data_IF_240965089128
#
_entry.id   IF_240965089128
#
_cell.length_a   1.000
_cell.length_b   1.000
_cell.length_c   1.000
_cell.angle_alpha   90.00
_cell.angle_beta   90.00
_cell.angle_gamma   90.00
#
_symmetry.space_group_name_H-M   'P 1'
#
loop_
_entity.id
_entity.type
_entity.pdbx_description
1 polymer ?
#
# COMPACT_ATOMS: atom_id res chain seq x y z
N UNK A 1 15.63 -12.47 -25.63
CA UNK A 1 14.98 -14.18 -26.42
C UNK A 1 13.52 -13.93 -26.39
N UNK A 2 12.55 -14.28 -27.02
CA UNK A 2 11.07 -14.13 -26.90
C UNK A 2 10.31 -14.96 -25.79
N UNK A 3 9.59 -14.61 -24.94
CA UNK A 3 8.97 -15.33 -24.20
C UNK A 3 8.57 -16.94 -24.72
N UNK A 4 7.69 -16.77 -25.87
CA UNK A 4 7.41 -17.52 -26.93
C UNK A 4 8.59 -18.66 -26.91
N UNK A 5 9.54 -18.61 -27.12
CA UNK A 5 10.50 -19.40 -27.60
C UNK A 5 11.08 -20.07 -26.52
N UNK A 6 11.08 -19.71 -25.05
CA UNK A 6 11.93 -20.65 -23.46
C UNK A 6 10.49 -21.32 -23.24
N UNK A 7 9.33 -20.88 -23.85
CA UNK A 7 7.60 -21.46 -23.40
C UNK A 7 7.87 -22.66 -24.54
N UNK A 8 7.92 -22.41 -25.30
CA UNK A 8 8.68 -23.85 -26.55
C UNK A 8 9.88 -24.80 -25.94
N UNK A 9 10.47 -24.22 -25.41
CA UNK A 9 11.61 -24.94 -24.97
C UNK A 9 11.13 -25.79 -23.73
N UNK A 10 10.62 -25.38 -23.12
CA UNK A 10 10.29 -25.78 -21.63
C UNK A 10 9.22 -27.03 -21.43
N UNK A 11 8.45 -26.30 -22.68
CA UNK A 11 7.00 -27.69 -23.17
C UNK A 11 7.98 -28.77 -24.15
N UNK A 12 8.38 -28.51 -24.70
CA UNK A 12 9.60 -29.57 -25.61
C UNK A 12 10.42 -30.65 -24.48
N UNK A 13 11.09 -29.79 -23.52
CA UNK A 13 11.48 -30.64 -22.39
C UNK A 13 10.61 -31.29 -21.69
N UNK A 14 9.69 -31.14 -21.55
CA UNK A 14 8.70 -31.87 -20.67
C UNK A 14 8.30 -33.39 -21.01
N UNK A 15 7.59 -32.67 -22.64
CA UNK A 15 7.36 -33.93 -23.19
C UNK A 15 8.43 -35.09 -23.34
N UNK A 16 9.73 -34.16 -23.54
CA UNK A 16 10.62 -35.37 -24.14
C UNK A 16 10.98 -36.38 -22.40
N UNK A 17 11.01 -35.15 -21.38
CA UNK A 17 11.27 -35.85 -19.87
C UNK A 17 10.00 -36.89 -19.77
N UNK A 18 8.46 -36.49 -19.95
CA UNK A 18 7.34 -37.80 -19.59
C UNK A 18 7.60 -38.68 -20.86
N UNK A 19 8.25 -38.85 -21.72
CA UNK A 19 8.42 -40.20 -22.75
C UNK A 19 9.15 -41.06 -22.04
N UNK A 20 10.67 -40.32 -21.73
CA UNK A 20 11.47 -41.26 -21.16
C UNK A 20 11.21 -41.66 -19.49
N UNK A 21 9.89 -41.59 -19.27
CA UNK A 21 9.68 -42.17 -18.13
C UNK A 21 8.42 -43.57 -18.35
N UNK A 22 8.10 -43.09 -19.53
CA UNK A 22 6.77 -44.28 -20.43
C UNK A 22 7.05 -45.82 -20.21
N UNK A 23 8.28 -46.24 -20.23
CA UNK A 23 8.47 -47.91 -20.66
C UNK A 23 9.02 -48.34 -19.35
N UNK A 24 9.21 -47.45 -18.06
CA UNK A 24 9.36 -47.58 -16.61
C UNK A 24 8.53 -48.30 -15.57
N UNK A 25 7.07 -47.47 -16.32
CA UNK A 25 5.74 -47.91 -15.70
C UNK A 25 4.96 -49.42 -16.21
N UNK A 26 5.66 -50.15 -17.14
CA UNK A 26 4.65 -50.52 -17.74
C UNK A 26 5.41 -52.37 -18.08
N UNK A 27 6.17 -52.89 -17.02
CA UNK A 27 6.90 -53.93 -17.06
C UNK A 27 6.95 -54.39 -15.60
N UNK A 28 6.73 -55.91 -15.41
CA UNK A 28 6.32 -56.59 -13.98
C UNK A 28 7.99 -56.67 -13.49
N UNK A 29 7.38 -56.27 -12.09
CA UNK A 29 8.78 -56.07 -11.41
C UNK A 29 9.51 -57.62 -10.67
N UNK A 30 11.09 -58.66 -11.12
CA UNK A 30 11.17 -58.40 -9.31
C UNK A 30 12.85 -58.21 -10.74
N UNK A 31 13.75 -57.25 -9.99
CA UNK A 31 14.86 -56.90 -9.81
C UNK A 31 15.20 -55.20 -9.83
N UNK A 32 14.36 -54.72 -8.83
CA UNK A 32 14.47 -53.14 -8.93
C UNK A 32 15.31 -52.35 -7.57
N UNK A 33 15.65 -53.25 -6.92
CA UNK A 33 16.03 -52.85 -5.48
C UNK A 33 17.40 -52.17 -5.76
N UNK A 34 18.45 -52.57 -6.56
CA UNK A 34 19.56 -51.68 -6.79
C UNK A 34 19.33 -50.30 -7.94
N UNK A 35 18.79 -50.27 -8.68
CA UNK A 35 18.18 -49.68 -10.11
C UNK A 35 17.51 -48.20 -9.15
N UNK A 36 16.28 -48.69 -8.26
CA UNK A 36 15.62 -47.55 -7.31
C UNK A 36 16.62 -46.36 -7.26
N UNK A 37 17.60 -46.67 -6.52
CA UNK A 37 18.32 -45.82 -6.16
C UNK A 37 19.39 -44.65 -7.35
N UNK A 38 19.10 -45.19 -8.50
CA UNK A 38 20.32 -44.50 -9.38
C UNK A 38 18.57 -43.86 -10.13
N UNK A 39 18.04 -44.47 -10.54
CA UNK A 39 16.58 -43.98 -11.25
C UNK A 39 15.95 -42.51 -10.44
N UNK A 40 15.95 -42.83 -8.88
CA UNK A 40 15.49 -41.65 -8.32
C UNK A 40 16.65 -40.28 -8.01
N UNK A 41 17.95 -40.88 -8.49
CA UNK A 41 18.68 -39.32 -8.50
C UNK A 41 18.90 -38.98 -10.01
N UNK A 42 18.36 -39.80 -10.99
CA UNK A 42 17.80 -39.35 -12.44
C UNK A 42 16.97 -38.37 -12.20
N UNK A 43 15.20 -39.04 -11.70
CA UNK A 43 14.53 -37.99 -11.40
C UNK A 43 14.67 -36.87 -10.98
N UNK A 44 15.37 -36.78 -9.89
CA UNK A 44 15.89 -35.32 -9.23
C UNK A 44 16.30 -34.18 -10.23
N UNK A 45 17.72 -34.89 -10.90
CA UNK A 45 18.24 -34.24 -11.66
C UNK A 45 17.73 -33.33 -12.57
N UNK A 46 16.54 -34.55 -13.48
CA UNK A 46 15.34 -33.94 -14.44
C UNK A 46 14.93 -33.22 -13.66
N UNK A 47 13.87 -33.17 -12.39
CA UNK A 47 13.28 -32.43 -11.38
C UNK A 47 13.97 -30.92 -10.97
N UNK A 48 15.13 -31.40 -10.98
CA UNK A 48 16.03 -29.66 -10.70
C UNK A 48 16.47 -28.99 -11.94
N UNK A 49 16.45 -29.66 -13.46
CA UNK A 49 16.82 -29.40 -14.71
C UNK A 49 15.69 -28.43 -15.25
N UNK A 50 14.41 -28.88 -14.76
CA UNK A 50 12.91 -28.55 -14.82
C UNK A 50 12.57 -27.53 -14.14
N UNK A 51 13.01 -27.23 -13.06
CA UNK A 51 13.04 -26.02 -12.51
C UNK A 51 13.81 -24.78 -12.85
N UNK A 52 15.29 -25.30 -13.12
CA UNK A 52 16.31 -24.23 -13.62
C UNK A 52 15.68 -23.75 -15.45
N UNK A 53 14.61 -24.51 -15.77
CA UNK A 53 14.37 -24.13 -17.15
C UNK A 53 12.89 -22.87 -17.10
N UNK A 54 11.96 -23.02 -15.63
CA UNK A 54 11.31 -22.58 -15.31
C UNK A 54 11.30 -21.47 -14.22
N UNK A 55 12.44 -21.42 -13.83
CA UNK A 55 13.05 -20.25 -13.36
C UNK A 55 12.16 -18.98 -13.95
N UNK A 56 12.78 -18.59 -15.09
CA UNK A 56 12.86 -17.49 -15.92
C UNK A 56 11.53 -16.64 -16.10
N UNK A 57 10.43 -17.91 -16.07
CA UNK A 57 8.90 -17.74 -15.65
C UNK A 57 8.62 -17.02 -14.93
N UNK A 58 9.07 -17.58 -13.62
CA UNK A 58 8.51 -17.56 -12.52
C UNK A 58 9.13 -16.19 -12.56
N UNK A 59 10.61 -15.62 -12.78
CA UNK A 59 10.94 -14.29 -12.46
C UNK A 59 9.93 -13.20 -13.16
N UNK A 60 9.89 -13.46 -14.10
CA UNK A 60 8.96 -12.44 -14.95
C UNK A 60 7.49 -12.79 -14.59
N UNK A 61 6.73 -13.48 -13.78
CA UNK A 61 5.20 -13.22 -13.62
C UNK A 61 6.09 -12.56 -11.95
N UNK A 62 6.52 -12.55 -11.25
CA UNK A 62 6.70 -12.05 -9.97
C UNK A 62 7.07 -10.03 -10.61
N UNK A 63 7.96 -9.98 -11.72
CA UNK A 63 8.24 -8.62 -11.94
C UNK A 63 6.93 -7.94 -12.87
N UNK A 64 6.01 -8.78 -13.38
CA UNK A 64 4.57 -8.54 -13.58
C UNK A 64 3.71 -8.20 -12.55
N UNK A 65 3.63 -8.84 -11.58
CA UNK A 65 3.23 -8.39 -10.91
C UNK A 65 3.23 -7.16 -9.94
N UNK A 66 4.74 -6.93 -9.54
CA UNK A 66 5.55 -6.23 -9.36
C UNK A 66 5.30 -4.52 -10.07
N UNK A 67 5.41 -4.42 -11.10
CA UNK A 67 4.94 -3.26 -11.81
C UNK A 67 3.53 -2.91 -11.87
N UNK A 68 2.67 -3.85 -11.61
CA UNK A 68 1.31 -3.38 -11.05
C UNK A 68 0.87 -2.66 -9.88
N UNK A 69 1.93 -3.39 -8.75
CA UNK A 69 1.65 -2.72 -7.12
C UNK A 69 2.71 -1.36 -7.32
N UNK A 70 3.54 -0.86 -8.29
CA UNK A 70 4.19 0.04 -8.51
C UNK A 70 3.55 1.18 -9.08
N UNK A 71 2.77 0.92 -10.22
CA UNK A 71 1.45 1.65 -10.64
C UNK A 71 0.14 1.97 -9.75
N UNK A 72 -0.17 1.48 -9.06
CA UNK A 72 -1.24 1.30 -8.11
C UNK A 72 -0.12 2.63 -7.31
N UNK A 73 0.40 2.56 -6.28
CA UNK A 73 1.45 3.48 -5.82
C UNK A 73 1.65 4.71 -6.20
N UNK A 74 2.28 4.56 -7.53
CA UNK A 74 2.13 5.74 -8.51
C UNK A 74 1.04 6.53 -8.67
N UNK A 75 -0.36 5.95 -8.48
CA UNK A 75 -1.62 6.89 -8.88
C UNK A 75 -1.92 7.33 -7.59
N UNK A 76 -1.54 6.65 -6.51
CA UNK A 76 -1.66 7.76 -5.34
C UNK A 76 -0.87 8.12 -4.61
N UNK A 77 0.24 8.39 -5.56
CA UNK A 77 1.25 9.54 -4.90
C UNK A 77 0.47 10.91 -5.16
N UNK A 78 -0.03 11.22 -6.19
CA UNK A 78 -0.21 12.75 -6.47
C UNK A 78 -1.22 12.92 -5.26
N UNK A 79 -1.92 12.59 -4.65
CA UNK A 79 -2.72 12.68 -3.80
C UNK A 79 -2.19 13.43 -2.72
N UNK A 80 -0.73 12.68 -1.72
CA UNK A 80 -0.35 12.55 -1.24
C UNK A 80 0.52 14.11 -1.28
N UNK A 81 1.08 14.09 -2.19
CA UNK A 81 1.46 15.53 -3.04
C UNK A 81 0.89 16.78 -2.70
N UNK A 82 -0.48 16.98 -3.24
CA UNK A 82 -1.81 17.86 -3.37
C UNK A 82 -2.50 17.99 -2.06
N UNK A 83 -1.74 16.72 -0.96
CA UNK A 83 -2.69 17.00 0.51
C UNK A 83 -1.02 17.92 0.97
N UNK A 84 -0.09 17.87 0.88
CA UNK A 84 1.08 18.79 1.36
C UNK A 84 1.08 19.91 1.01
N UNK A 85 0.49 20.61 -0.31
CA UNK A 85 0.77 21.57 -0.93
C UNK A 85 -1.10 22.17 -0.28
N UNK A 86 -1.81 21.16 -0.09
CA UNK A 86 -3.35 22.17 0.84
C UNK A 86 -2.89 22.72 1.93
N UNK A 87 -2.26 21.66 2.88
CA UNK A 87 -1.30 22.00 3.94
C UNK A 87 -1.04 23.02 4.80
N UNK A 88 0.22 23.38 3.47
CA UNK A 88 1.13 24.63 3.26
C UNK A 88 0.14 25.99 3.22
N UNK A 89 -0.63 25.87 2.18
CA UNK A 89 -1.42 26.64 2.01
C UNK A 89 -2.31 27.51 2.83
N UNK A 90 -3.00 26.19 3.68
CA UNK A 90 -3.90 26.74 4.88
C UNK A 90 -3.13 27.34 5.84
N UNK A 91 -2.00 26.32 6.29
CA UNK A 91 -0.85 26.80 6.84
C UNK A 91 -0.81 28.23 7.13
N UNK A 92 -0.87 29.11 5.93
CA UNK A 92 -0.27 30.05 5.77
C UNK A 92 -1.71 31.13 5.85
N UNK A 93 -2.84 30.55 5.15
CA UNK A 93 -3.62 30.95 4.78
C UNK A 93 -4.66 31.38 6.72
N UNK A 94 -4.60 30.46 7.38
CA UNK A 94 -4.61 30.59 9.06
C UNK A 94 -3.51 31.47 9.91
N UNK A 95 -2.31 31.53 9.11
CA UNK A 95 -1.38 32.53 9.74
C UNK A 95 -1.79 33.84 9.44
N UNK A 96 -2.54 34.16 8.18
CA UNK A 96 -1.92 35.74 7.77
C UNK A 96 -3.59 36.06 8.38
N UNK A 97 -4.68 35.47 8.37
CA UNK A 97 -5.93 35.33 9.04
C UNK A 97 -5.82 35.89 10.50
N UNK A 98 -5.14 34.56 11.03
CA UNK A 98 -5.74 34.71 12.62
C UNK A 98 -4.18 35.83 13.44
N UNK A 99 -3.14 36.27 13.04
CA UNK A 99 -2.15 37.10 13.43
C UNK A 99 -2.72 38.33 13.29
N UNK A 100 -3.18 38.92 14.72
CA UNK A 100 -3.62 40.22 14.80
C UNK A 100 -3.31 41.45 14.32
N UNK A 101 -3.87 42.35 13.52
CA UNK A 101 -3.49 43.56 12.79
C UNK A 101 -2.63 44.48 13.72
N UNK A 102 -1.76 45.67 13.52
CA UNK A 102 -1.64 46.53 14.25
C UNK A 102 -2.37 47.36 14.84
N UNK A 103 -3.18 47.85 14.21
CA UNK A 103 -4.14 48.82 14.55
C UNK A 103 -5.14 48.08 15.87
N UNK A 104 -4.97 46.41 15.90
CA UNK A 104 -5.83 46.00 17.50
C UNK A 104 -4.98 46.23 18.91
N UNK A 105 -4.01 47.01 18.54
CA UNK A 105 -3.01 47.71 19.45
C UNK A 105 -3.72 48.75 20.55
N UNK A 106 -3.84 49.99 19.07
CA UNK A 106 -5.24 50.93 19.76
C UNK A 106 -6.27 50.70 20.76
N UNK A 107 -7.03 49.31 20.25
CA UNK A 107 -8.03 48.79 20.86
C UNK A 107 -7.65 48.33 22.06
N UNK A 108 -6.92 47.53 22.34
CA UNK A 108 -6.22 46.85 23.61
C UNK A 108 -6.09 47.81 24.79
N UNK A 109 -5.79 49.38 24.06
CA UNK A 109 -5.65 50.60 25.16
C UNK A 109 -6.22 50.55 25.95
N UNK A 110 -7.45 50.80 25.08
CA UNK A 110 -9.28 51.58 25.36
C UNK A 110 -9.80 51.34 26.75
N UNK A 111 -9.44 50.04 27.29
CA UNK A 111 -10.49 49.67 28.41
C UNK A 111 -10.67 48.00 28.14
N UNK A 112 -10.74 47.48 29.88
CA UNK A 112 -11.35 46.28 29.78
C UNK A 112 -12.75 45.56 28.73
N UNK A 113 -13.56 46.20 28.65
CA UNK A 113 -14.65 46.03 27.84
C UNK A 113 -13.97 45.95 26.56
N UNK A 114 -13.60 46.72 25.49
CA UNK A 114 -12.82 46.74 24.57
C UNK A 114 -11.80 45.19 24.27
N UNK A 115 -10.94 44.86 25.00
CA UNK A 115 -10.46 44.03 25.87
C UNK A 115 -10.76 42.89 25.70
N UNK A 116 -12.42 42.66 25.99
CA UNK A 116 -13.23 41.61 26.15
C UNK A 116 -13.83 41.34 25.06
N UNK A 117 -14.38 42.20 24.23
CA UNK A 117 -15.05 42.32 22.86
C UNK A 117 -13.89 41.64 21.85
N UNK A 118 -12.50 42.33 21.34
CA UNK A 118 -11.94 41.88 21.22
C UNK A 118 -11.81 40.21 21.02
N UNK A 119 -11.67 39.44 22.40
CA UNK A 119 -11.07 38.42 22.77
C UNK A 119 -12.56 37.62 22.38
N UNK A 120 -13.68 38.14 22.22
CA UNK A 120 -14.41 37.19 21.95
C UNK A 120 -14.94 36.93 20.33
N UNK A 121 -14.02 38.05 19.63
CA UNK A 121 -14.61 38.09 18.63
C UNK A 121 -13.36 37.51 17.46
N UNK A 122 -12.17 37.53 18.52
CA UNK A 122 -11.15 36.52 18.46
C UNK A 122 -10.96 35.11 18.19
N UNK A 123 -11.61 34.26 19.21
CA UNK A 123 -12.08 33.45 19.68
C UNK A 123 -12.53 32.78 17.97
N UNK A 124 -14.15 33.79 17.85
CA UNK A 124 -15.37 33.28 16.42
C UNK A 124 -14.03 33.11 15.52
N UNK A 125 -13.70 34.24 15.26
CA UNK A 125 -12.58 34.18 13.97
C UNK A 125 -11.25 32.90 14.17
N UNK A 126 -11.01 32.54 14.74
CA UNK A 126 -10.28 31.32 15.21
C UNK A 126 -11.21 30.30 14.71
N UNK A 127 -12.22 29.81 15.50
CA UNK A 127 -13.45 28.81 15.09
C UNK A 127 -13.51 28.98 13.30
N UNK A 128 -14.16 30.15 12.99
CA UNK A 128 -14.37 30.09 11.66
C UNK A 128 -13.45 29.68 10.32
N UNK A 129 -12.36 30.17 10.92
CA UNK A 129 -10.96 29.88 9.67
C UNK A 129 -10.83 28.37 9.97
N UNK A 130 -10.37 27.49 10.96
CA UNK A 130 -10.54 26.26 11.70
C UNK A 130 -11.78 25.65 11.12
N UNK A 131 -12.54 25.95 10.81
CA UNK A 131 -13.86 25.13 10.02
C UNK A 131 -13.47 25.30 8.69
N UNK A 132 -13.32 26.20 8.20
CA UNK A 132 -13.15 26.57 6.39
C UNK A 132 -11.85 25.20 6.39
N UNK A 133 -11.00 25.38 6.78
CA UNK A 133 -9.61 24.50 6.66
C UNK A 133 -9.87 22.95 6.77
N UNK A 134 -11.22 22.36 8.25
CA UNK A 134 -11.90 21.54 7.93
C UNK A 134 -12.61 20.86 7.14
N UNK A 135 -13.62 22.26 6.40
CA UNK A 135 -14.34 21.79 4.98
C UNK A 135 -13.56 21.75 3.86
N UNK A 136 -12.39 21.87 3.87
CA UNK A 136 -11.34 21.12 2.48
C UNK A 136 -10.78 19.90 2.58
N UNK A 137 -10.39 19.64 3.92
CA UNK A 137 -10.05 18.20 4.44
C UNK A 137 -11.12 17.09 3.58
N UNK A 138 -12.28 17.33 4.12
CA UNK A 138 -13.24 16.42 4.39
C UNK A 138 -13.39 15.78 2.93
N UNK A 139 -13.82 16.75 1.66
CA UNK A 139 -14.35 16.38 0.63
C UNK A 139 -12.96 14.93 -0.41
N UNK A 140 -11.73 15.70 0.48
CA UNK A 140 -10.27 14.96 0.08
C UNK A 140 -10.37 13.69 0.37
N UNK A 141 -11.16 13.41 1.67
CA UNK A 141 -10.79 11.85 2.29
C UNK A 141 -11.73 11.04 1.36
N UNK A 142 -12.66 11.51 1.07
CA UNK A 142 -13.81 10.93 -0.09
C UNK A 142 -13.27 10.41 -1.69
N UNK A 143 -12.49 11.44 -1.65
CA UNK A 143 -11.94 11.07 -3.28
C UNK A 143 -10.70 10.48 -2.91
N UNK A 144 -9.80 10.48 -2.28
CA UNK A 144 -8.66 9.31 -1.69
C UNK A 144 -9.59 7.82 -1.51
N UNK A 145 -10.98 7.79 -0.48
CA UNK A 145 -11.24 6.36 -0.87
C UNK A 145 -11.97 5.81 -1.94
N UNK A 146 -12.64 7.21 -2.78
CA UNK A 146 -12.94 6.45 -4.04
C UNK A 146 -12.03 5.91 -4.92
N UNK A 147 -10.73 6.67 -5.27
CA UNK A 147 -9.73 6.17 -5.85
C UNK A 147 -8.86 5.12 -5.49
N UNK A 148 -8.60 4.67 -4.31
CA UNK A 148 -8.12 3.54 -3.93
C UNK A 148 -9.00 2.47 -4.05
N UNK A 149 -10.31 2.53 -3.70
CA UNK A 149 -11.65 1.55 -4.36
C UNK A 149 -11.00 1.06 -5.98
N UNK A 150 -10.57 2.24 -6.15
CA UNK A 150 -11.27 2.35 -7.94
C UNK A 150 -9.31 1.23 -8.36
N UNK A 151 -8.56 1.99 -7.83
CA UNK A 151 -6.93 1.45 -7.88
C UNK A 151 -6.98 0.43 -7.72
N UNK A 152 -7.37 -0.34 -6.95
CA UNK A 152 -7.76 -1.37 -6.24
C UNK A 152 -8.36 -2.62 -7.20
N UNK A 153 -8.85 -2.26 -7.50
CA UNK A 153 -10.41 -3.11 -8.54
C UNK A 153 -9.43 -3.13 -10.06
N UNK A 154 -8.81 -2.23 -10.69
CA UNK A 154 -8.07 -2.25 -11.95
C UNK A 154 -6.64 -2.97 -11.28
N UNK A 155 -6.28 -2.88 -10.09
CA UNK A 155 -4.99 -4.01 -9.92
C UNK A 155 -5.62 -5.23 -10.06
N UNK A 156 -6.33 -5.72 -9.59
CA UNK A 156 -7.39 -6.98 -9.55
C UNK A 156 -7.50 -7.32 -10.79
N UNK A 157 -8.06 -7.08 -12.35
CA UNK A 157 -7.81 -6.88 -13.06
C UNK A 157 -6.45 -7.12 -13.96
N UNK A 158 -5.86 -6.54 -13.45
CA UNK A 158 -4.18 -6.71 -14.67
C UNK A 158 -3.16 -7.68 -13.25
N UNK A 159 -3.44 -8.16 -11.88
CA UNK A 159 -2.59 -9.35 -11.41
C UNK A 159 -3.70 -10.58 -12.01
N UNK A 160 -4.62 -10.70 -12.11
CA UNK A 160 -5.73 -11.96 -11.95
C UNK A 160 -4.90 -12.64 -13.27
N UNK A 161 -4.31 -12.07 -14.21
CA UNK A 161 -4.18 -12.94 -15.32
C UNK A 161 -2.77 -13.30 -15.16
N UNK A 162 -1.91 -12.81 -13.84
CA UNK A 162 -0.26 -12.69 -13.86
C UNK A 162 -0.50 -13.68 -12.64
N UNK A 163 -1.05 -14.01 -11.89
CA UNK A 163 -1.04 -14.27 -10.36
C UNK A 163 -0.93 -15.91 -10.42
N UNK A 164 -0.28 -16.59 -9.27
CA UNK A 164 0.24 -17.83 -9.39
C UNK A 164 -0.76 -18.26 -8.22
N UNK A 165 -1.52 -17.84 -7.45
CA UNK A 165 -1.82 -17.49 -6.05
C UNK A 165 -2.92 -18.25 -7.27
N UNK A 166 -4.04 -19.16 -6.42
CA UNK A 166 -5.36 -19.44 -6.98
C UNK A 166 -6.73 -18.30 -6.87
N UNK A 167 -7.22 -17.93 -7.60
CA UNK A 167 -8.31 -17.01 -7.98
C UNK A 167 -8.72 -16.88 -6.12
N UNK A 168 -8.73 -17.88 -5.59
CA UNK A 168 -9.35 -17.69 -4.16
C UNK A 168 -8.50 -16.75 -3.09
N UNK A 169 -7.15 -17.22 -3.26
CA UNK A 169 -5.97 -16.41 -2.29
C UNK A 169 -5.78 -15.37 -3.31
N UNK A 170 -5.74 -14.78 -4.44
CA UNK A 170 -5.69 -13.61 -5.37
C UNK A 170 -6.66 -12.43 -4.34
N UNK A 171 -7.86 -13.08 -4.43
CA UNK A 171 -8.99 -12.06 -4.19
C UNK A 171 -8.85 -12.05 -2.46
N UNK A 172 -8.56 -12.71 -1.61
CA UNK A 172 -7.95 -12.21 -0.24
C UNK A 172 -7.28 -11.79 -0.35
N UNK A 173 -5.51 -11.91 -0.80
CA UNK A 173 -4.99 -10.59 -0.62
C UNK A 173 -5.28 -9.01 -1.32
N UNK A 174 -5.91 -9.32 -2.39
CA UNK A 174 -6.75 -8.04 -2.98
C UNK A 174 -7.64 -7.39 -1.92
N UNK A 175 -8.45 -8.02 -1.46
CA UNK A 175 -9.45 -7.79 -0.28
C UNK A 175 -8.81 -7.27 1.19
N UNK A 176 -7.39 -8.09 1.55
CA UNK A 176 -6.29 -7.58 2.39
C UNK A 176 -5.82 -6.52 2.33
N UNK A 177 -5.79 -6.00 0.99
CA UNK A 177 -4.57 -4.76 0.76
C UNK A 177 -6.18 -3.62 0.73
N UNK A 178 -6.78 -4.06 0.26
CA UNK A 178 -7.87 -2.95 -0.12
C UNK A 178 -8.51 -2.41 1.10
N UNK A 179 -8.44 -3.18 2.24
CA UNK A 179 -9.30 -3.01 3.58
C UNK A 179 -7.71 -1.99 4.21
N UNK A 180 -7.03 -2.02 4.01
CA UNK A 180 -5.54 -1.81 5.17
C UNK A 180 -5.17 -0.33 4.28
N UNK A 181 -5.89 -0.15 2.97
CA UNK A 181 -5.41 0.81 2.07
C UNK A 181 -6.41 1.98 2.45
N UNK A 182 -7.65 1.51 2.79
CA UNK A 182 -8.83 2.24 2.94
C UNK A 182 -8.89 2.60 4.61
N UNK A 183 -8.05 1.65 5.41
CA UNK A 183 -7.73 1.60 6.94
C UNK A 183 -6.70 3.19 6.82
N UNK A 184 -5.91 3.07 6.09
CA UNK A 184 -4.80 4.02 6.23
C UNK A 184 -5.25 5.46 5.97
N UNK A 185 -5.76 5.16 4.65
CA UNK A 185 -6.65 6.66 4.54
C UNK A 185 -7.40 7.18 5.48
N UNK A 186 -8.12 6.48 6.03
CA UNK A 186 -9.60 7.47 7.34
C UNK A 186 -8.41 7.43 8.32
N UNK A 187 -7.45 6.40 8.73
CA UNK A 187 -6.28 7.14 9.64
C UNK A 187 -5.87 8.44 9.43
N UNK A 188 -5.47 8.77 8.47
CA UNK A 188 -5.04 10.05 8.16
C UNK A 188 -5.42 10.78 8.07
N UNK A 189 -6.97 10.77 7.53
CA UNK A 189 -7.92 12.12 8.04
C UNK A 189 -8.69 12.10 9.19
N UNK A 190 -8.40 11.31 9.91
CA UNK A 190 -8.66 11.19 11.73
C UNK A 190 -7.49 11.90 12.60
N UNK A 191 -6.68 11.97 11.72
CA UNK A 191 -5.16 12.64 12.65
C UNK A 191 -4.73 13.77 12.15
N UNK A 192 -5.40 14.23 10.77
CA UNK A 192 -5.54 15.86 10.32
C UNK A 192 -6.80 16.68 11.12
N UNK A 193 -8.12 15.91 11.04
CA UNK A 193 -8.82 16.72 12.12
C UNK A 193 -8.37 16.73 13.46
N UNK A 194 -8.02 15.84 13.93
CA UNK A 194 -7.59 15.63 15.59
C UNK A 194 -6.38 16.64 15.73
N UNK A 195 -5.51 16.96 14.45
CA UNK A 195 -4.24 17.84 15.10
C UNK A 195 -5.39 19.55 14.72
N UNK A 196 -6.06 19.80 13.71
CA UNK A 196 -7.40 20.84 13.58
C UNK A 196 -7.87 21.03 14.60
N UNK A 197 -8.42 20.30 15.16
CA UNK A 197 -8.95 20.58 16.62
C UNK A 197 -8.34 20.67 17.86
N UNK A 198 -6.87 20.09 18.08
CA UNK A 198 -5.51 20.58 18.97
C UNK A 198 -5.16 22.44 18.45
N UNK A 199 -5.27 22.06 16.90
CA UNK A 199 -4.82 24.03 16.75
C UNK A 199 -5.70 24.57 17.28
N UNK A 200 -7.23 24.52 17.03
CA UNK A 200 -8.12 25.31 17.46
C UNK A 200 -8.08 25.51 19.00
N UNK A 201 -8.42 24.50 19.65
CA UNK A 201 -8.30 24.25 21.28
C UNK A 201 -7.17 24.94 21.74
N UNK A 202 -5.64 24.98 21.63
CA UNK A 202 -4.61 25.71 21.59
C UNK A 202 -4.36 27.84 21.34
N UNK A 203 -5.17 27.30 20.26
CA UNK A 203 -5.37 29.11 19.95
C UNK A 203 -6.63 29.76 20.97
N UNK A 204 -7.63 28.76 21.27
CA UNK A 204 -8.60 29.37 21.87
C UNK A 204 -8.62 29.34 23.73
N UNK A 205 -7.18 28.83 23.84
CA UNK A 205 -6.63 28.62 25.25
C UNK A 205 -5.93 30.26 25.62
N UNK A 206 -5.12 30.74 25.22
CA UNK A 206 -3.71 31.30 25.21
C UNK A 206 -4.33 33.10 25.17
N UNK A 207 -5.61 33.42 24.90
CA UNK A 207 -6.08 34.70 24.92
C UNK A 207 -6.45 34.76 26.52
N UNK A 208 -7.12 33.85 26.82
CA UNK A 208 -7.25 33.80 28.61
C UNK A 208 -6.00 34.22 29.05
N UNK A 209 -4.87 33.86 28.78
CA UNK A 209 -3.72 34.00 29.88
C UNK A 209 -3.00 35.23 29.48
N UNK A 210 -3.92 36.73 28.73
CA UNK A 210 -3.06 37.85 28.78
C UNK A 210 -3.51 38.43 29.92
N UNK A 211 -4.72 38.09 30.38
CA UNK A 211 -5.37 38.72 31.89
C UNK A 211 -4.44 39.01 32.97
N UNK A 212 -3.32 39.57 32.86
CA UNK A 212 -2.19 39.74 34.25
C UNK A 212 -1.81 41.19 34.32
N UNK A 213 -2.06 41.76 34.82
CA UNK A 213 -1.99 43.92 35.49
C UNK A 213 -1.04 44.07 34.77
N UNK A 214 0.09 43.11 34.44
CA UNK A 214 1.20 44.31 33.94
C UNK A 214 2.15 44.00 32.43
N UNK A 215 1.69 43.65 31.34
CA UNK A 215 1.60 43.64 30.02
C UNK A 215 1.88 44.41 29.08
N UNK A 216 2.63 45.73 28.88
CA UNK A 216 2.09 46.52 27.93
C UNK A 216 1.96 45.67 26.97
N UNK A 217 0.33 46.22 26.14
CA UNK A 217 -0.55 45.98 24.91
C UNK A 217 0.14 45.53 23.33
N UNK A 218 1.20 46.52 23.14
CA UNK A 218 2.22 46.37 22.30
C UNK A 218 2.91 44.73 22.62
N UNK A 219 3.51 44.35 23.87
CA UNK A 219 3.80 43.00 24.24
C UNK A 219 2.84 42.23 23.86
N UNK A 220 1.87 42.07 24.69
CA UNK A 220 0.09 41.24 24.48
C UNK A 220 -0.26 40.83 22.81
N UNK A 221 0.34 42.10 21.94
CA UNK A 221 -0.51 41.73 20.69
C UNK A 221 1.06 40.78 19.98
N UNK A 222 2.35 41.34 20.43
CA UNK A 222 3.35 40.37 19.51
C UNK A 222 3.44 38.89 20.55
N UNK A 223 3.36 38.82 21.82
CA UNK A 223 3.20 37.43 22.10
C UNK A 223 1.87 36.66 21.18
N UNK A 224 0.41 37.43 21.05
CA UNK A 224 -0.15 36.33 20.33
C UNK A 224 -0.11 36.52 18.81
N UNK A 225 0.47 36.90 18.46
CA UNK A 225 1.35 36.45 17.16
C UNK A 225 1.99 35.95 16.87
N UNK A 226 3.45 35.80 18.21
CA UNK A 226 4.25 34.53 18.02
C UNK A 226 3.38 33.05 18.47
N UNK A 227 2.42 33.26 19.52
CA UNK A 227 1.44 32.00 19.72
C UNK A 227 1.13 31.71 18.27
N UNK A 228 0.14 32.62 17.41
CA UNK A 228 -0.40 31.86 16.29
C UNK A 228 0.74 31.17 15.29
N UNK A 229 1.62 32.04 15.23
CA UNK A 229 2.82 31.43 14.41
C UNK A 229 3.55 29.72 14.57
N UNK A 230 3.18 29.91 16.19
CA UNK A 230 4.00 28.92 16.70
C UNK A 230 2.63 27.62 16.61
N UNK A 231 1.97 27.85 17.48
CA UNK A 231 1.05 26.96 16.60
C UNK A 231 0.15 26.18 15.22
N UNK A 232 0.43 27.30 14.78
CA UNK A 232 0.02 26.80 12.81
C UNK A 232 1.07 26.58 12.43
N UNK A 233 2.08 26.25 12.68
CA UNK A 233 3.41 25.41 12.54
C UNK A 233 3.29 24.34 12.93
N UNK A 234 3.18 23.93 14.93
CA UNK A 234 3.15 23.33 14.95
C UNK A 234 1.87 21.98 14.04
N UNK A 235 0.93 22.66 14.37
CA UNK A 235 -0.65 22.15 12.78
C UNK A 235 -0.02 22.16 11.61
N UNK A 236 0.97 22.33 11.30
CA UNK A 236 1.74 21.93 9.83
C UNK A 236 2.44 20.77 9.94
N UNK A 237 3.24 21.03 10.60
CA UNK A 237 4.83 19.70 11.01
C UNK A 237 3.73 18.57 11.38
N UNK A 238 3.02 18.78 12.44
CA UNK A 238 2.59 16.99 12.40
C UNK A 238 1.43 16.84 11.56
N UNK A 239 0.85 17.42 10.50
CA UNK A 239 0.54 16.79 9.88
C UNK A 239 0.70 16.29 8.45
N UNK A 240 1.98 17.24 8.23
CA UNK A 240 2.88 16.92 7.46
C UNK A 240 3.46 14.86 7.56
N UNK A 241 3.78 15.28 8.97
CA UNK A 241 4.19 13.39 9.49
C UNK A 241 3.16 12.92 9.26
N UNK A 242 1.65 12.73 9.29
CA UNK A 242 1.00 11.80 9.56
C UNK A 242 0.85 11.85 7.80
N UNK A 243 1.27 12.60 6.73
CA UNK A 243 1.22 12.43 5.31
C UNK A 243 2.02 11.61 4.70
N UNK A 244 3.42 11.92 5.60
CA UNK A 244 4.52 10.79 5.66
C UNK A 244 4.37 9.30 6.24
N UNK A 245 3.79 9.21 6.81
CA UNK A 245 3.80 8.30 7.54
C UNK A 245 2.58 7.36 6.58
N UNK A 246 1.34 8.10 6.06
CA UNK A 246 0.76 7.25 4.88
C UNK A 246 1.27 6.87 4.01
N UNK A 247 2.24 7.55 3.21
CA UNK A 247 3.27 7.64 2.06
C UNK A 247 3.47 6.33 2.35
N UNK A 248 4.50 6.33 3.61
CA UNK A 248 5.21 5.16 4.00
C UNK A 248 4.57 3.77 3.68
N UNK A 249 3.75 3.83 4.39
CA UNK A 249 2.16 2.93 4.49
C UNK A 249 1.80 2.14 3.65
N UNK A 250 1.47 2.83 2.56
CA UNK A 250 1.49 2.72 1.46
C UNK A 250 2.71 1.81 0.62
N UNK A 251 3.91 2.09 0.73
CA UNK A 251 4.87 1.52 0.51
C UNK A 251 5.22 -0.22 0.88
N UNK A 252 4.88 -0.25 2.24
CA UNK A 252 4.71 -1.47 2.97
C UNK A 252 3.73 -2.34 2.08
N UNK A 253 2.02 -1.65 2.50
CA UNK A 253 1.32 -2.56 2.00
C UNK A 253 1.62 -3.32 0.91
N UNK A 254 1.89 -2.27 -0.04
CA UNK A 254 1.82 -3.00 -1.47
C UNK A 254 3.55 -3.94 -2.04
N UNK A 255 3.98 -3.76 -0.80
CA UNK A 255 5.54 -4.62 -0.80
C UNK A 255 5.16 -6.11 -0.07
N UNK A 256 4.44 -6.06 1.21
CA UNK A 256 3.59 -6.59 1.55
C UNK A 256 3.14 -7.72 0.60
N UNK A 257 2.12 -6.81 -0.33
CA UNK A 257 1.14 -7.80 -1.04
C UNK A 257 2.16 -8.89 -2.41
N UNK A 258 3.25 -7.35 -2.67
CA UNK A 258 4.09 -8.28 -3.85
C UNK A 258 4.53 -9.67 -3.09
N UNK A 259 5.26 -9.27 -1.67
CA UNK A 259 5.53 -11.03 -1.17
C UNK A 259 4.46 -11.79 -0.58
N UNK A 260 3.39 -11.80 -0.84
CA UNK A 260 2.30 -12.24 0.01
C UNK A 260 2.15 -13.48 -1.77
N UNK A 261 2.44 -12.67 -2.99
CA UNK A 261 2.06 -13.29 -4.18
C UNK A 261 3.57 -14.01 -4.87
N UNK A 262 4.50 -13.42 -4.33
CA UNK A 262 5.72 -13.76 -4.87
C UNK A 262 6.30 -15.01 -3.68
N UNK A 263 5.37 -15.39 -2.66
CA UNK A 263 5.63 -16.26 -1.37
C UNK A 263 5.31 -17.79 -2.44
N UNK A 264 6.36 -18.51 -2.67
CA UNK A 264 5.88 -20.29 -3.29
C UNK A 264 5.24 -20.45 -2.08
N UNK A 265 4.11 -21.69 -2.97
CA UNK A 265 3.15 -22.43 -1.97
C UNK A 265 4.55 -23.87 -1.43
N UNK A 266 4.35 -23.65 0.51
CA UNK A 266 5.17 -24.67 0.85
C UNK A 266 4.49 -25.48 0.51
N UNK A 267 6.01 -26.47 0.04
CA UNK A 267 5.22 -27.96 -0.59
C UNK A 267 4.77 -28.26 0.50
N UNK A 268 3.68 -29.17 0.66
CA UNK A 268 3.36 -30.05 1.80
C UNK A 268 4.78 -30.95 2.52
N UNK A 269 4.46 -30.75 3.82
CA UNK A 269 5.73 -31.05 4.93
C UNK A 269 5.56 -32.90 4.47
N UNK A 270 6.23 -33.42 3.62
CA UNK A 270 6.57 -34.70 3.28
C UNK A 270 7.38 -34.85 4.71
N UNK A 271 6.22 -36.18 5.65
CA UNK A 271 6.74 -36.52 6.69
C UNK A 271 7.91 -37.02 6.17
N UNK A 272 9.52 -36.56 7.91
CA UNK A 272 10.78 -37.49 6.82
C UNK A 272 10.88 -38.60 6.18
N UNK A 273 9.63 -39.74 7.08
CA UNK A 273 9.50 -41.05 6.90
C UNK A 273 8.47 -41.40 5.66
N UNK A 274 7.81 -40.75 5.22
CA UNK A 274 6.52 -40.95 4.14
C UNK A 274 7.20 -41.72 3.44
N UNK A 275 7.07 -42.94 2.71
CA UNK A 275 7.00 -43.72 1.49
C UNK A 275 6.71 -42.82 0.42
N UNK A 276 7.98 -42.31 -0.37
CA UNK A 276 7.32 -41.75 -1.45
C UNK A 276 6.17 -42.34 -2.36
N UNK A 277 5.47 -41.13 -2.82
CA UNK A 277 4.33 -41.97 -3.97
C UNK A 277 4.85 -42.84 -5.35
N UNK A 278 4.13 -43.78 -5.53
CA UNK A 278 4.79 -44.66 -6.02
C UNK A 278 5.14 -43.43 -7.94
N UNK A 279 5.90 -44.36 -8.82
CA UNK A 279 6.58 -43.13 -9.92
C UNK A 279 5.39 -43.05 -10.70
N UNK A 280 3.92 -43.72 -10.55
CA UNK A 280 3.15 -43.56 -11.54
C UNK A 280 2.09 -42.35 -11.42
N UNK A 281 2.23 -42.58 -9.37
CA UNK A 281 1.43 -41.41 -9.51
C UNK A 281 2.06 -40.16 -8.65
N UNK A 282 3.37 -40.06 -8.88
CA UNK A 282 4.27 -39.20 -9.47
C UNK A 282 4.41 -38.22 -11.05
N UNK A 283 4.00 -39.50 -11.42
CA UNK A 283 3.61 -39.10 -13.05
C UNK A 283 2.63 -38.52 -13.47
N UNK A 284 1.53 -39.28 -12.69
CA UNK A 284 0.38 -38.30 -13.22
C UNK A 284 -0.19 -37.20 -11.99
N UNK A 285 0.83 -36.86 -11.45
CA UNK A 285 1.07 -35.75 -10.57
C UNK A 285 1.88 -34.76 -11.66
N UNK A 286 2.56 -34.98 -11.98
CA UNK A 286 3.43 -33.92 -13.44
C UNK A 286 2.96 -34.22 -14.51
N UNK A 287 1.96 -35.13 -14.66
CA UNK A 287 1.36 -34.56 -16.00
C UNK A 287 -0.08 -34.03 -15.89
N UNK A 288 -0.84 -34.08 -14.67
CA UNK A 288 -1.91 -32.79 -14.10
C UNK A 288 -1.31 -31.64 -14.23
N UNK A 289 -0.45 -31.11 -13.24
CA UNK A 289 0.27 -30.11 -13.44
C UNK A 289 0.70 -29.77 -14.59
N UNK A 290 1.06 -30.44 -15.24
CA UNK A 290 1.88 -29.99 -16.70
C UNK A 290 0.48 -29.47 -17.95
N UNK A 291 -0.69 -30.28 -17.98
CA UNK A 291 -1.61 -30.32 -18.81
C UNK A 291 -2.46 -28.57 -18.01
N UNK A 292 -2.07 -28.44 -16.85
CA UNK A 292 -2.92 -27.30 -16.18
C UNK A 292 -2.18 -26.08 -16.53
N UNK A 293 -1.26 -26.18 -16.52
CA UNK A 293 0.32 -25.00 -17.10
C UNK A 293 0.06 -25.16 -18.62
N UNK A 294 -0.35 -25.80 -19.67
CA UNK A 294 -0.33 -25.82 -20.68
C UNK A 294 -1.48 -24.97 -21.36
N UNK A 295 -2.95 -25.46 -21.00
CA UNK A 295 -4.11 -25.45 -20.56
C UNK A 295 -4.53 -23.34 -20.35
N UNK A 296 -3.86 -23.19 -19.04
CA UNK A 296 -3.62 -21.70 -18.64
C UNK A 296 -2.67 -20.99 -19.93
N UNK A 297 -1.87 -21.48 -20.27
CA UNK A 297 -0.82 -21.01 -21.54
C UNK A 297 -1.38 -20.65 -22.73
N UNK A 298 -2.37 -21.57 -23.51
CA UNK A 298 -2.99 -21.89 -24.69
C UNK A 298 -4.00 -20.81 -24.90
N UNK A 299 -5.08 -21.03 -23.72
CA UNK A 299 -6.47 -19.99 -23.65
C UNK A 299 -5.57 -17.91 -23.70
N UNK A 300 -4.35 -18.07 -23.09
CA UNK A 300 -3.59 -16.79 -22.86
C UNK A 300 -2.97 -15.88 -24.13
N UNK A 301 -2.57 -17.31 -25.30
CA UNK A 301 -2.51 -16.76 -26.60
C UNK A 301 -3.47 -16.96 -27.50
N UNK A 302 -4.92 -17.15 -27.09
CA UNK A 302 -6.20 -16.91 -27.84
C UNK A 302 -6.75 -15.22 -27.57
N UNK A 303 -6.47 -14.55 -26.98
CA UNK A 303 -7.31 -13.30 -27.02
C UNK A 303 -6.45 -12.09 -27.42
N UNK A 304 -5.61 -12.47 -28.13
CA UNK A 304 -5.13 -11.41 -29.13
C UNK A 304 -5.17 -11.97 -30.38
N UNK A 305 -6.50 -11.89 -30.97
CA UNK A 305 -7.10 -11.66 -32.15
C UNK A 305 -7.77 -10.37 -32.81
#
# INVERSE_FOLDING_TARGET
RNLKESIQDGVSYMGHFLQKLSPLSRGPQPRLYEDSSSLRRAIRRELDSLRLKLSPYVDEVHQQVGKQLDELRQQLRPFTEELLDQVSLRARELRRHLVPSREVTAQLLDGADELQRFMAHYADKIAFHTDQVKDIFHPYADRLLTEIRRNVEELHRSVAPHARASPEQLNRHIQELSAKLTRNARDLHQQIQKNLEQLKAKLSLYPGSLGGPAAAPGRSREALAREVQRRVEEFRQDTYAQIQAFTRALDQETEEMRLKLSARPEPPEEAPDAPPPPLEELRSRLDALWRDLALSLSERGGERG
#
